data_IF_899873043070
#
_entry.id   IF_899873043070
#
_cell.length_a   1.000
_cell.length_b   1.000
_cell.length_c   1.000
_cell.angle_alpha   90.00
_cell.angle_beta   90.00
_cell.angle_gamma   90.00
#
_symmetry.space_group_name_H-M   'P 1'
#
loop_
_entity.id
_entity.type
_entity.pdbx_description
1 polymer ?
#
# COMPACT_ATOMS: atom_id res chain seq x y z
N UNK A 1 29.39 -29.62 42.57
CA UNK A 1 28.87 -31.13 41.01
C UNK A 1 27.35 -30.18 40.87
N UNK A 2 27.86 -30.53 38.98
CA UNK A 2 27.14 -29.87 38.27
C UNK A 2 26.20 -30.88 37.78
N UNK A 3 25.01 -31.00 37.84
CA UNK A 3 23.75 -32.01 37.42
C UNK A 3 23.19 -31.74 36.05
N UNK A 4 23.26 -32.34 35.32
CA UNK A 4 22.57 -32.61 34.07
C UNK A 4 21.70 -33.66 34.24
N UNK A 5 20.53 -32.88 33.75
CA UNK A 5 19.40 -33.65 33.32
C UNK A 5 18.74 -33.54 32.11
N UNK A 6 17.80 -34.61 31.36
CA UNK A 6 17.40 -34.04 30.41
C UNK A 6 15.96 -34.55 30.57
N UNK A 7 14.99 -33.53 29.86
CA UNK A 7 13.64 -33.79 30.32
C UNK A 7 12.69 -33.57 28.91
N UNK A 8 11.79 -34.49 28.40
CA UNK A 8 10.83 -34.05 27.73
C UNK A 8 9.75 -33.79 28.06
N UNK A 9 8.79 -32.95 26.95
CA UNK A 9 8.16 -31.83 26.58
C UNK A 9 6.79 -32.43 25.57
N UNK A 10 5.80 -32.72 25.93
CA UNK A 10 4.94 -33.15 24.19
C UNK A 10 4.51 -31.98 23.06
N UNK A 11 4.71 -31.02 23.70
CA UNK A 11 4.66 -29.59 22.88
C UNK A 11 5.14 -27.94 23.93
N UNK A 12 5.09 -27.28 22.79
CA UNK A 12 5.75 -26.13 23.48
C UNK A 12 5.25 -25.21 24.74
N UNK A 13 3.71 -25.49 24.82
CA UNK A 13 3.07 -24.85 25.90
C UNK A 13 3.15 -25.87 26.94
N UNK A 14 3.49 -26.98 26.87
CA UNK A 14 3.51 -27.98 28.51
C UNK A 14 5.59 -27.16 29.10
N UNK A 15 6.51 -27.21 27.76
CA UNK A 15 7.39 -26.74 27.98
C UNK A 15 7.29 -25.60 29.09
N UNK A 16 6.94 -24.40 28.02
CA UNK A 16 6.53 -23.04 28.63
C UNK A 16 5.89 -22.99 29.96
N UNK A 17 4.89 -23.60 30.19
CA UNK A 17 4.57 -23.72 31.43
C UNK A 17 5.44 -24.50 32.83
N UNK A 18 5.83 -25.25 32.20
CA UNK A 18 7.36 -26.02 33.02
C UNK A 18 8.66 -24.96 33.64
N UNK A 19 8.65 -24.11 32.43
CA UNK A 19 9.91 -23.50 32.52
C UNK A 19 9.56 -22.35 33.51
N UNK A 20 8.35 -21.41 33.64
CA UNK A 20 7.66 -20.46 34.33
C UNK A 20 7.54 -20.88 35.55
N UNK A 21 6.93 -21.97 35.71
CA UNK A 21 6.76 -22.65 36.84
C UNK A 21 8.42 -22.81 38.08
N UNK A 22 9.33 -23.54 37.17
CA UNK A 22 10.58 -23.38 37.27
C UNK A 22 11.09 -22.11 38.17
N UNK A 23 10.55 -21.31 37.28
CA UNK A 23 11.26 -19.93 37.27
C UNK A 23 10.87 -19.04 38.71
N UNK A 24 9.44 -19.51 39.01
CA UNK A 24 8.65 -19.30 40.30
C UNK A 24 9.23 -19.79 41.52
N UNK A 25 10.37 -20.96 41.37
CA UNK A 25 10.23 -21.86 42.70
C UNK A 25 11.39 -21.29 43.04
N UNK A 26 12.02 -20.07 42.93
CA UNK A 26 13.10 -18.98 43.58
C UNK A 26 14.53 -19.65 42.73
N UNK A 27 14.37 -19.86 41.71
CA UNK A 27 15.41 -20.78 41.09
C UNK A 27 16.30 -19.47 39.84
N UNK A 28 17.45 -19.44 39.42
CA UNK A 28 17.90 -18.39 38.20
C UNK A 28 17.68 -18.93 36.82
N UNK A 29 16.81 -19.13 36.49
CA UNK A 29 16.49 -19.62 35.21
C UNK A 29 17.10 -19.09 33.85
N UNK A 30 18.30 -19.68 33.11
CA UNK A 30 18.45 -19.15 31.31
C UNK A 30 18.09 -20.08 30.54
N UNK A 31 17.99 -19.61 29.89
CA UNK A 31 17.53 -20.36 28.66
C UNK A 31 18.03 -19.90 27.25
N UNK A 32 19.77 -21.17 26.66
CA UNK A 32 20.21 -21.24 25.91
C UNK A 32 19.73 -21.96 24.91
N UNK A 33 20.08 -21.62 23.17
CA UNK A 33 19.51 -22.13 21.92
C UNK A 33 18.92 -21.26 21.46
N UNK A 34 17.74 -21.32 20.73
CA UNK A 34 16.80 -21.23 19.89
C UNK A 34 15.48 -20.79 21.11
N UNK A 35 15.73 -20.06 21.85
CA UNK A 35 14.64 -19.17 23.14
C UNK A 35 13.54 -18.77 22.05
N UNK A 36 14.49 -18.31 20.96
CA UNK A 36 13.15 -17.27 20.38
C UNK A 36 11.46 -17.87 19.97
N UNK A 37 11.78 -19.86 19.33
CA UNK A 37 10.86 -19.92 19.11
C UNK A 37 9.70 -20.80 20.77
N UNK A 38 9.72 -20.10 21.50
CA UNK A 38 8.69 -20.17 22.66
C UNK A 38 8.58 -19.00 23.25
N UNK A 39 8.93 -17.67 22.57
CA UNK A 39 8.81 -16.30 22.87
C UNK A 39 7.38 -16.17 23.53
N UNK A 40 6.42 -16.41 22.34
CA UNK A 40 4.95 -16.20 22.69
C UNK A 40 4.35 -16.82 24.15
N UNK A 41 4.58 -18.46 23.68
CA UNK A 41 4.04 -19.07 24.91
C UNK A 41 4.60 -19.38 26.30
N UNK A 42 5.85 -18.47 26.35
CA UNK A 42 6.23 -18.14 28.02
C UNK A 42 6.27 -17.00 28.10
N UNK A 43 6.04 -15.27 27.35
CA UNK A 43 4.94 -14.45 27.78
C UNK A 43 3.57 -14.65 28.10
N UNK A 44 2.98 -15.74 27.77
CA UNK A 44 1.36 -16.35 27.97
C UNK A 44 1.06 -16.96 28.94
N UNK A 45 2.58 -17.76 29.53
CA UNK A 45 2.18 -18.59 30.70
C UNK A 45 2.75 -17.78 31.91
N UNK A 46 3.82 -16.89 31.80
CA UNK A 46 4.09 -15.87 32.64
C UNK A 46 3.40 -14.35 32.84
N UNK A 47 1.97 -14.55 32.37
CA UNK A 47 1.00 -13.68 32.26
C UNK A 47 1.86 -12.09 31.68
N UNK A 48 2.61 -12.25 30.70
CA UNK A 48 3.07 -10.67 30.32
C UNK A 48 3.04 -10.55 28.60
N UNK A 49 1.64 -10.95 28.71
CA UNK A 49 1.83 -11.03 27.38
C UNK A 49 0.95 -9.71 26.73
N UNK A 50 1.65 -9.05 25.72
CA UNK A 50 1.61 -7.27 25.67
C UNK A 50 0.52 -7.26 25.20
N UNK A 51 -1.14 -7.31 25.43
CA UNK A 51 -2.15 -7.85 25.06
C UNK A 51 -2.51 -6.02 24.68
N UNK A 52 -2.31 -5.43 25.54
CA UNK A 52 -2.95 -3.71 25.14
C UNK A 52 -1.91 -3.43 23.93
N UNK A 53 -0.68 -3.62 23.78
CA UNK A 53 -0.21 -2.75 22.56
C UNK A 53 -0.50 -3.52 21.59
N UNK A 54 -0.59 -4.62 21.38
CA UNK A 54 -0.87 -5.89 20.44
C UNK A 54 -2.13 -5.09 20.07
N UNK A 55 -3.18 -5.22 20.95
CA UNK A 55 -4.71 -4.78 20.26
C UNK A 55 -4.23 -3.21 19.66
N UNK A 56 -3.40 -2.21 20.19
CA UNK A 56 -3.34 -0.98 19.64
C UNK A 56 -2.81 -1.28 18.33
N UNK A 57 -2.13 -2.00 18.20
CA UNK A 57 -1.28 -2.65 16.90
C UNK A 57 -2.35 -3.02 15.67
N UNK A 58 -3.09 -3.55 16.19
CA UNK A 58 -4.30 -3.97 15.54
C UNK A 58 -5.21 -3.53 14.70
N UNK A 59 -5.60 -2.24 15.74
CA UNK A 59 -6.69 -1.48 15.65
C UNK A 59 -6.08 -0.05 14.82
N UNK A 60 -4.78 -0.49 14.74
CA UNK A 60 -3.92 0.49 14.13
C UNK A 60 -3.97 0.42 12.87
N UNK A 61 -3.47 -1.28 12.42
CA UNK A 61 -3.64 -2.08 11.16
C UNK A 61 -4.34 -2.00 10.43
N UNK A 62 -5.94 -2.28 11.21
CA UNK A 62 -7.35 -1.96 10.84
C UNK A 62 -7.87 -0.53 10.46
N UNK A 63 -7.52 0.30 10.96
CA UNK A 63 -7.91 1.71 10.63
C UNK A 63 -6.98 2.12 9.57
N UNK A 64 -5.84 1.68 9.35
CA UNK A 64 -5.15 1.43 8.14
C UNK A 64 -5.50 1.66 7.06
N UNK A 65 -5.86 0.05 7.01
CA UNK A 65 -7.15 -0.94 6.03
C UNK A 65 -8.02 -0.49 5.78
N UNK A 66 -8.53 -0.27 6.69
CA UNK A 66 -10.18 0.67 6.36
C UNK A 66 -9.34 2.04 5.59
N UNK A 67 -9.14 3.06 5.42
CA UNK A 67 -8.64 3.90 5.39
C UNK A 67 -8.01 3.57 3.17
N UNK A 68 -8.01 2.12 3.39
CA UNK A 68 -8.18 2.21 2.11
C UNK A 68 -9.56 2.21 1.18
N UNK A 69 -10.06 2.60 1.34
CA UNK A 69 -11.29 2.57 0.41
C UNK A 69 -11.15 3.88 -0.56
N UNK A 70 -10.00 3.33 -1.69
CA UNK A 70 -9.94 4.28 -2.62
C UNK A 70 -11.28 3.71 -3.67
N UNK A 71 -11.29 1.89 -3.20
CA UNK A 71 -12.58 1.76 -4.41
C UNK A 71 -13.88 2.13 -4.18
N UNK A 72 -14.49 2.48 -3.47
CA UNK A 72 -15.47 3.34 -3.65
C UNK A 72 -15.38 4.88 -4.34
N UNK A 73 -13.74 5.54 -3.67
CA UNK A 73 -13.71 6.86 -4.76
C UNK A 73 -13.40 6.37 -6.52
N UNK A 74 -13.09 5.31 -6.49
CA UNK A 74 -12.85 4.11 -7.72
C UNK A 74 -14.04 4.21 -8.81
N UNK A 75 -14.75 3.46 -7.68
CA UNK A 75 -16.43 2.85 -8.36
C UNK A 75 -16.91 4.10 -8.39
N UNK A 76 -17.14 5.53 -7.88
CA UNK A 76 -17.43 7.04 -7.65
C UNK A 76 -16.88 7.26 -8.97
N UNK A 77 -15.87 7.29 -10.02
CA UNK A 77 -15.36 8.26 -10.42
C UNK A 77 -15.41 7.20 -12.21
N UNK A 78 -15.54 5.63 -11.98
CA UNK A 78 -16.12 5.17 -13.10
C UNK A 78 -17.44 5.50 -13.27
N UNK A 79 -18.16 5.43 -12.44
CA UNK A 79 -20.22 5.87 -12.75
C UNK A 79 -20.03 6.90 -12.86
N UNK A 80 -19.34 8.54 -12.34
CA UNK A 80 -19.27 9.48 -13.15
C UNK A 80 -18.73 9.58 -14.58
N UNK A 81 -17.72 9.11 -14.97
CA UNK A 81 -17.14 8.95 -16.21
C UNK A 81 -18.08 8.02 -17.61
N UNK A 82 -18.88 7.28 -16.68
CA UNK A 82 -19.72 6.25 -17.69
C UNK A 82 -21.21 7.34 -17.85
N UNK A 83 -21.40 8.12 -16.82
CA UNK A 83 -22.53 8.78 -17.19
C UNK A 83 -22.26 10.52 -18.20
N UNK A 84 -21.15 10.74 -17.76
CA UNK A 84 -20.52 11.92 -18.46
C UNK A 84 -20.76 11.53 -20.03
N UNK A 85 -19.74 10.26 -20.09
CA UNK A 85 -19.65 9.96 -21.47
C UNK A 85 -21.15 9.76 -21.95
N UNK A 86 -21.90 8.83 -21.09
CA UNK A 86 -23.60 8.60 -21.93
C UNK A 86 -23.89 9.72 -22.21
N UNK A 87 -24.02 11.02 -21.61
CA UNK A 87 -24.45 11.78 -21.87
C UNK A 87 -24.18 12.66 -23.34
N UNK A 88 -23.35 12.71 -23.13
CA UNK A 88 -22.21 12.98 -24.78
C UNK A 88 -23.27 12.30 -26.19
N UNK A 89 -22.86 10.74 -25.67
CA UNK A 89 -22.87 9.74 -26.60
C UNK A 89 -24.06 10.67 -27.99
N UNK A 90 -25.23 11.02 -27.61
CA UNK A 90 -26.26 11.34 -28.98
C UNK A 90 -26.04 12.32 -29.69
N UNK A 91 -24.77 13.35 -28.79
CA UNK A 91 -24.72 14.35 -29.37
C UNK A 91 -23.42 14.43 -30.52
N UNK A 92 -22.47 13.66 -30.05
CA UNK A 92 -21.45 12.85 -30.86
C UNK A 92 -21.72 12.32 -32.01
N UNK A 93 -22.88 11.18 -32.14
CA UNK A 93 -23.49 10.38 -33.09
C UNK A 93 -24.84 10.33 -34.04
N UNK A 94 -25.68 11.44 -33.13
CA UNK A 94 -27.25 11.86 -33.97
C UNK A 94 -26.36 12.90 -35.54
N UNK A 95 -27.33 12.10 -36.37
CA UNK A 95 -27.19 12.66 -37.89
C UNK A 95 -28.00 14.20 -37.99
N UNK A 96 -28.90 14.40 -36.42
CA UNK A 96 -29.05 15.91 -36.28
C UNK A 96 -28.19 17.00 -35.19
N UNK A 97 -27.26 15.85 -34.66
CA UNK A 97 -25.81 16.83 -34.26
C UNK A 97 -24.92 17.23 -35.17
N UNK A 98 -25.16 16.08 -36.20
CA UNK A 98 -24.22 17.10 -37.25
C UNK A 98 -24.31 18.15 -38.07
N UNK A 99 -25.81 18.65 -37.89
CA UNK A 99 -26.27 19.67 -37.92
C UNK A 99 -25.91 20.97 -37.63
N UNK A 100 -26.42 20.80 -36.09
CA UNK A 100 -26.10 21.98 -35.22
C UNK A 100 -25.03 21.77 -34.55
N UNK A 101 -23.71 22.91 -34.78
CA UNK A 101 -22.80 23.12 -34.38
C UNK A 101 -22.36 22.74 -32.75
N UNK A 102 -23.02 24.01 -32.23
CA UNK A 102 -23.05 24.20 -30.92
C UNK A 102 -23.01 22.66 -29.98
N UNK A 103 -23.87 21.79 -29.70
CA UNK A 103 -23.95 20.98 -28.88
C UNK A 103 -22.72 19.41 -29.27
N UNK A 104 -22.50 19.52 -30.50
CA UNK A 104 -21.24 18.63 -31.03
C UNK A 104 -19.93 18.87 -31.00
N UNK A 105 -19.56 19.92 -30.99
CA UNK A 105 -18.85 20.95 -30.23
C UNK A 105 -18.33 20.55 -29.04
N UNK A 106 -18.68 21.17 -27.61
CA UNK A 106 -19.01 20.75 -26.22
C UNK A 106 -18.88 18.77 -25.90
N UNK A 107 -19.77 18.31 -27.05
CA UNK A 107 -19.27 16.93 -27.05
C UNK A 107 -18.13 16.27 -27.29
N UNK A 108 -17.55 17.35 -28.04
CA UNK A 108 -16.16 16.45 -28.82
C UNK A 108 -15.13 17.01 -27.50
N UNK A 109 -15.17 18.31 -27.14
CA UNK A 109 -14.41 18.89 -26.00
C UNK A 109 -14.12 18.00 -24.87
N UNK A 110 -15.65 17.46 -24.54
CA UNK A 110 -15.59 16.65 -23.07
C UNK A 110 -15.15 15.39 -23.75
N UNK A 111 -15.47 14.85 -24.88
CA UNK A 111 -14.45 13.36 -25.08
C UNK A 111 -13.06 13.62 -25.32
N UNK A 112 -12.50 15.50 -26.02
CA UNK A 112 -11.51 15.27 -26.14
C UNK A 112 -10.60 15.03 -24.77
N UNK A 113 -10.92 16.12 -23.87
CA UNK A 113 -10.99 15.79 -22.66
C UNK A 113 -10.08 14.34 -21.43
N UNK A 114 -10.98 13.60 -21.90
CA UNK A 114 -10.82 12.39 -21.64
C UNK A 114 -9.92 11.61 -21.71
N UNK A 115 -9.87 11.85 -23.30
CA UNK A 115 -8.91 10.90 -24.37
C UNK A 115 -7.88 11.82 -23.59
N UNK A 116 -7.02 12.74 -23.78
CA UNK A 116 -6.21 13.79 -23.12
C UNK A 116 -5.60 13.21 -21.30
N UNK A 117 -6.57 12.95 -20.88
CA UNK A 117 -6.64 12.09 -19.18
C UNK A 117 -6.04 10.64 -19.61
N UNK A 118 -6.68 10.08 -20.65
CA UNK A 118 -6.07 8.93 -20.65
C UNK A 118 -4.57 8.49 -21.32
N UNK A 119 -4.02 9.68 -21.68
CA UNK A 119 -2.94 9.31 -22.63
C UNK A 119 -2.05 9.85 -21.45
N UNK A 120 -1.99 10.96 -20.51
CA UNK A 120 -1.39 11.11 -19.96
C UNK A 120 -1.00 9.90 -18.60
N UNK A 121 -2.03 9.14 -18.73
CA UNK A 121 -1.59 7.80 -17.76
C UNK A 121 -1.39 6.81 -18.85
N UNK A 122 0.31 6.73 -18.63
CA UNK A 122 1.01 5.70 -19.89
C UNK A 122 0.38 4.69 -19.77
N UNK A 123 0.33 3.73 -18.07
CA UNK A 123 0.18 2.78 -18.34
C UNK A 123 -1.22 2.38 -18.59
N UNK A 124 -2.13 3.48 -18.33
CA UNK A 124 -3.62 2.65 -18.81
C UNK A 124 -3.55 2.46 -20.42
N UNK A 125 -2.58 3.85 -21.05
CA UNK A 125 -3.03 3.96 -22.72
C UNK A 125 -2.10 2.48 -23.03
N UNK A 126 -0.69 2.52 -22.65
CA UNK A 126 -0.54 1.29 -22.95
C UNK A 126 -0.88 0.12 -22.87
N UNK A 127 -2.46 -0.12 -21.89
CA UNK A 127 -2.86 -1.60 -22.33
C UNK A 127 -4.29 -1.24 -22.99
N UNK A 128 -4.09 -0.28 -23.54
CA UNK A 128 -5.67 0.05 -24.96
C UNK A 128 -5.11 -0.64 -25.92
N UNK A 129 -5.85 -1.40 -26.40
CA UNK A 129 -5.71 -2.29 -27.96
C UNK A 129 -5.48 -0.84 -28.92
N UNK A 130 -5.17 -0.95 -30.07
CA UNK A 130 -4.72 -0.18 -30.88
C UNK A 130 -6.68 -0.06 -31.95
N UNK A 131 -7.02 -0.72 -32.18
CA UNK A 131 -9.06 -1.10 -32.13
C UNK A 131 -9.68 -0.05 -31.37
N UNK A 132 -9.37 -0.01 -29.71
CA UNK A 132 -10.16 0.44 -29.34
C UNK A 132 -10.10 2.19 -28.90
N UNK A 133 -8.53 2.31 -28.95
CA UNK A 133 -8.09 3.62 -29.38
C UNK A 133 -8.36 4.91 -30.60
N UNK A 134 -8.37 3.47 -31.95
CA UNK A 134 -8.97 4.13 -32.53
C UNK A 134 -10.35 4.80 -32.97
N UNK A 135 -11.16 3.40 -31.99
CA UNK A 135 -12.79 3.41 -31.97
C UNK A 135 -12.88 4.72 -30.97
N UNK A 136 -12.21 5.30 -30.01
CA UNK A 136 -12.19 6.26 -29.06
C UNK A 136 -12.17 7.34 -29.29
N UNK A 137 -11.06 7.45 -30.36
CA UNK A 137 -10.76 8.47 -31.04
C UNK A 137 -11.81 9.15 -32.49
N UNK A 138 -12.57 8.11 -32.71
CA UNK A 138 -13.47 8.56 -34.04
C UNK A 138 -14.39 9.43 -34.06
N UNK A 139 -14.91 10.04 -32.92
CA UNK A 139 -15.65 10.99 -32.89
C UNK A 139 -15.26 12.61 -32.62
N UNK A 140 -13.91 12.64 -32.44
CA UNK A 140 -12.49 13.09 -32.92
C UNK A 140 -12.58 14.20 -33.92
N UNK A 141 -12.60 13.14 -35.11
CA UNK A 141 -12.43 13.81 -36.95
C UNK A 141 -13.90 14.82 -36.73
N UNK A 142 -13.35 15.29 -38.10
CA UNK A 142 -13.83 16.01 -38.75
C UNK A 142 -15.34 16.02 -39.42
N UNK A 143 -15.84 17.23 -39.25
CA UNK A 143 -17.42 16.82 -39.06
C UNK A 143 -18.56 16.47 -40.51
N UNK A 144 -17.60 16.71 -41.87
CA UNK A 144 -18.15 16.03 -42.83
C UNK A 144 -17.63 14.42 -42.85
N UNK A 145 -16.71 14.33 -42.21
CA UNK A 145 -16.02 12.61 -42.54
C UNK A 145 -16.98 12.13 -41.12
N UNK A 146 -17.48 12.44 -39.83
CA UNK A 146 -18.25 12.03 -39.36
C UNK A 146 -19.46 11.73 -39.49
N UNK A 147 -20.25 12.71 -40.16
CA UNK A 147 -21.21 12.89 -40.86
C UNK A 147 -21.96 11.97 -42.44
N UNK A 148 -20.79 11.69 -43.22
CA UNK A 148 -20.33 10.34 -44.08
C UNK A 148 -20.93 8.87 -43.38
N UNK A 149 -19.49 8.65 -42.27
CA UNK A 149 -19.76 7.36 -41.59
C UNK A 149 -20.84 7.38 -41.37
N UNK A 150 -21.28 8.23 -39.75
CA UNK A 150 -22.74 7.80 -39.41
C UNK A 150 -23.87 8.07 -40.83
N UNK A 151 -23.70 8.60 -42.03
CA UNK A 151 -24.76 7.85 -42.78
C UNK A 151 -24.68 6.25 -43.49
N UNK A 152 -23.49 5.83 -43.46
CA UNK A 152 -23.05 4.62 -44.18
C UNK A 152 -23.39 3.45 -42.86
N UNK A 153 -22.19 3.37 -41.47
CA UNK A 153 -22.81 2.87 -40.85
C UNK A 153 -23.66 3.11 -39.90
N UNK A 154 -24.15 4.06 -39.94
CA UNK A 154 -25.85 4.67 -38.80
C UNK A 154 -25.40 4.07 -37.82
N UNK A 155 -26.60 3.29 -36.47
CA UNK A 155 -26.45 3.07 -35.61
C UNK A 155 -25.18 2.30 -34.61
N UNK A 156 -25.03 1.85 -35.95
CA UNK A 156 -23.85 0.76 -35.29
C UNK A 156 -22.69 1.51 -34.72
N UNK A 157 -21.98 2.24 -35.44
CA UNK A 157 -20.89 3.01 -34.82
C UNK A 157 -21.02 3.93 -33.45
N UNK A 158 -22.73 4.33 -32.97
CA UNK A 158 -22.08 4.25 -31.95
C UNK A 158 -22.67 2.80 -30.61
N UNK A 159 -22.81 1.80 -30.79
CA UNK A 159 -22.87 0.50 -30.62
C UNK A 159 -20.98 -0.01 -29.81
N UNK A 160 -20.51 0.70 -31.13
CA UNK A 160 -18.88 -0.29 -31.12
C UNK A 160 -18.80 1.36 -30.42
N UNK A 161 -18.38 2.44 -30.32
CA UNK A 161 -17.79 3.33 -29.48
C UNK A 161 -18.40 3.00 -27.82
N UNK A 162 -19.70 2.84 -27.68
CA UNK A 162 -20.10 1.96 -26.26
C UNK A 162 -19.05 1.24 -25.63
N UNK A 163 -19.31 0.09 -26.74
CA UNK A 163 -18.41 -1.31 -26.14
C UNK A 163 -16.90 -0.34 -25.90
N UNK A 164 -15.89 0.52 -26.65
CA UNK A 164 -14.85 0.69 -26.53
C UNK A 164 -14.59 1.61 -25.08
N UNK A 165 -15.59 2.54 -24.89
CA UNK A 165 -15.76 3.02 -24.02
C UNK A 165 -15.65 2.14 -22.62
N UNK A 166 -16.61 0.90 -22.68
CA UNK A 166 -16.66 0.35 -21.56
C UNK A 166 -15.15 -0.61 -21.30
N UNK A 167 -14.82 -0.96 -22.09
CA UNK A 167 -13.30 -1.77 -22.30
C UNK A 167 -12.34 -1.14 -21.52
N UNK A 168 -12.57 0.77 -22.27
CA UNK A 168 -11.25 1.54 -21.16
C UNK A 168 -12.16 1.71 -20.24
N UNK A 169 -13.20 1.50 -19.65
CA UNK A 169 -13.85 1.68 -17.98
C UNK A 169 -13.35 0.47 -17.26
N UNK A 170 -13.44 -0.71 -17.87
CA UNK A 170 -12.80 -1.74 -17.60
C UNK A 170 -11.48 -2.32 -16.92
N UNK A 171 -10.50 -1.39 -18.18
CA UNK A 171 -9.20 -1.43 -17.86
C UNK A 171 -8.88 -0.40 -16.49
N UNK A 172 -9.24 0.56 -16.60
CA UNK A 172 -8.81 1.55 -15.47
C UNK A 172 -9.65 0.88 -13.92
N UNK A 173 -10.57 0.47 -13.94
CA UNK A 173 -10.95 -0.37 -12.93
C UNK A 173 -10.18 -1.63 -12.81
N UNK A 174 -9.29 -2.45 -13.50
CA UNK A 174 -8.11 -3.26 -13.26
C UNK A 174 -7.24 -3.06 -12.66
N UNK A 175 -6.45 -1.94 -13.39
CA UNK A 175 -4.67 -1.31 -13.49
C UNK A 175 -4.88 -0.79 -11.93
N UNK A 176 -5.71 0.15 -11.66
CA UNK A 176 -5.81 0.65 -10.10
C UNK A 176 -6.53 -0.54 -9.13
N UNK A 177 -7.15 -1.73 -9.24
CA UNK A 177 -7.03 -2.81 -7.77
C UNK A 177 -5.77 -3.28 -8.35
N UNK A 178 -4.87 -3.69 -9.13
CA UNK A 178 -3.71 -4.36 -9.75
C UNK A 178 -2.48 -3.46 -8.63
N UNK A 179 -2.43 -1.98 -8.78
CA UNK A 179 -1.79 -1.22 -7.82
C UNK A 179 -2.00 -1.32 -6.94
N UNK A 180 -3.35 -1.49 -6.03
CA UNK A 180 -3.40 -1.71 -4.53
C UNK A 180 -3.25 -2.78 -4.24
N UNK A 181 -3.58 -4.11 -4.52
CA UNK A 181 -2.87 -5.29 -4.32
C UNK A 181 -1.28 -5.27 -4.09
N UNK A 182 -0.52 -4.77 -5.12
CA UNK A 182 0.87 -4.60 -4.80
C UNK A 182 1.31 -4.67 -4.36
N UNK A 183 1.35 -2.89 -3.68
CA UNK A 183 2.35 -1.79 -3.28
C UNK A 183 1.62 -1.77 -1.46
N UNK A 184 -0.11 -1.64 -1.59
CA UNK A 184 -0.19 -1.37 -0.53
C UNK A 184 -0.14 -2.41 0.67
N UNK A 185 -0.79 -3.52 0.37
CA UNK A 185 -1.19 -5.13 1.13
C UNK A 185 0.39 -5.21 1.69
N UNK A 186 0.81 -5.69 0.77
CA UNK A 186 2.90 -6.97 1.13
C UNK A 186 3.45 -5.60 1.78
N UNK A 187 3.68 -3.96 2.04
CA UNK A 187 4.47 -3.42 2.43
C UNK A 187 3.78 -2.92 3.81
N UNK A 188 2.59 -2.84 3.88
CA UNK A 188 1.78 -2.83 5.24
C UNK A 188 1.63 -4.13 6.28
N UNK A 189 1.67 -5.06 5.78
CA UNK A 189 1.80 -6.34 6.02
C UNK A 189 2.63 -6.41 6.79
N UNK A 190 3.69 -6.43 5.56
CA UNK A 190 5.54 -6.24 6.32
C UNK A 190 5.66 -5.47 7.60
N UNK A 191 5.17 -4.21 7.82
CA UNK A 191 5.56 -3.31 8.55
C UNK A 191 4.79 -3.99 9.50
N UNK A 192 3.43 -4.17 9.69
CA UNK A 192 2.76 -5.08 10.93
C UNK A 192 3.87 -5.96 11.75
N UNK A 193 3.84 -7.13 11.03
CA UNK A 193 4.22 -7.84 11.41
C UNK A 193 5.90 -7.99 11.71
N UNK A 194 6.70 -6.94 11.48
CA UNK A 194 7.78 -6.59 11.77
C UNK A 194 7.69 -5.60 13.38
N UNK A 195 6.73 -4.86 13.38
CA UNK A 195 6.16 -4.08 14.37
C UNK A 195 5.47 -4.76 16.13
N UNK A 196 4.75 -6.15 15.57
CA UNK A 196 4.37 -7.34 16.11
C UNK A 196 5.69 -7.57 16.82
N UNK A 197 6.51 -8.25 16.01
CA UNK A 197 7.86 -9.14 16.71
C UNK A 197 8.59 -7.78 17.40
N UNK A 198 8.55 -7.06 17.29
CA UNK A 198 9.58 -5.75 17.64
C UNK A 198 8.84 -5.72 19.08
N UNK A 199 7.33 -5.87 19.56
CA UNK A 199 7.28 -5.86 20.68
C UNK A 199 6.89 -6.57 21.47
N UNK A 200 6.77 -7.94 20.74
CA UNK A 200 6.93 -9.33 21.20
C UNK A 200 8.16 -9.38 21.84
N UNK A 201 9.24 -9.08 21.05
CA UNK A 201 11.02 -9.37 21.12
C UNK A 201 11.62 -8.49 22.35
N UNK A 202 10.56 -7.51 22.87
CA UNK A 202 11.06 -6.60 23.62
C UNK A 202 10.32 -7.04 25.29
N UNK A 203 9.14 -7.64 25.42
CA UNK A 203 9.09 -8.27 26.07
C UNK A 203 9.39 -9.20 26.87
N UNK A 204 9.86 -9.76 25.83
CA UNK A 204 10.50 -11.73 26.19
C UNK A 204 11.85 -11.43 26.23
N UNK A 205 12.49 -9.99 26.37
CA UNK A 205 14.24 -10.17 26.77
C UNK A 205 13.84 -9.31 28.20
N UNK A 206 12.62 -8.25 28.49
CA UNK A 206 12.41 -8.02 29.93
C UNK A 206 11.83 -9.61 30.45
N UNK A 207 11.52 -10.22 30.43
CA UNK A 207 10.96 -11.92 31.23
C UNK A 207 12.66 -12.05 31.33
N UNK A 208 13.21 -12.52 30.59
CA UNK A 208 14.61 -13.32 30.52
C UNK A 208 15.76 -12.28 31.52
N UNK A 209 15.25 -11.10 31.60
CA UNK A 209 15.88 -10.17 32.13
C UNK A 209 16.42 -10.48 33.79
N UNK A 210 14.31 -10.52 33.53
CA UNK A 210 13.61 -10.90 35.09
C UNK A 210 13.98 -12.13 35.49
N UNK A 211 14.35 -12.94 35.11
CA UNK A 211 14.37 -14.43 35.58
C UNK A 211 15.82 -14.53 35.84
N UNK A 212 17.13 -13.84 35.33
CA UNK A 212 18.30 -13.87 35.29
C UNK A 212 18.73 -13.04 36.49
N UNK A 213 18.01 -11.75 36.99
CA UNK A 213 18.37 -11.09 37.70
C UNK A 213 17.87 -11.42 39.43
N UNK A 214 16.96 -12.84 39.15
CA UNK A 214 16.44 -13.30 40.66
C UNK A 214 17.95 -13.65 41.45
N UNK A 215 17.67 -13.45 43.01
CA UNK A 215 18.61 -13.52 44.20
C UNK A 215 18.46 -15.41 44.23
N UNK A 216 18.74 -15.86 43.57
CA UNK A 216 18.76 -17.60 44.16
C UNK A 216 20.01 -18.47 44.32
N UNK A 217 20.46 -19.44 45.29
CA UNK A 217 21.55 -20.03 45.34
C UNK A 217 21.74 -21.43 44.39
N UNK A 218 20.58 -21.56 43.47
CA UNK A 218 20.18 -22.65 42.22
C UNK A 218 19.98 -21.85 41.00
N UNK A 219 20.96 -22.64 39.85
CA UNK A 219 20.52 -21.45 38.51
C UNK A 219 20.64 -22.73 37.76
N UNK A 220 19.64 -22.33 37.21
CA UNK A 220 18.87 -23.73 35.70
C UNK A 220 19.58 -23.15 34.88
N UNK A 221 20.38 -23.61 33.50
CA UNK A 221 20.62 -23.71 32.25
C UNK A 221 19.97 -24.71 31.90
N UNK A 222 18.97 -23.73 30.85
CA UNK A 222 18.14 -24.66 30.27
C UNK A 222 18.41 -24.71 28.60
N UNK A 223 18.31 -26.05 28.10
CA UNK A 223 18.77 -25.79 26.19
C UNK A 223 17.68 -26.73 25.73
N UNK A 224 16.62 -26.24 24.83
CA UNK A 224 15.58 -26.91 24.48
C UNK A 224 15.53 -27.22 23.09
N UNK A 225 14.94 -28.49 22.44
CA UNK A 225 15.63 -28.11 21.22
C UNK A 225 13.89 -29.34 20.98
N UNK A 226 13.42 -28.40 20.01
CA UNK A 226 12.41 -28.98 18.99
C UNK A 226 12.38 -30.25 17.97
N UNK A 227 11.91 -31.03 17.97
CA UNK A 227 12.14 -32.73 16.96
C UNK A 227 10.25 -33.04 17.15
N UNK A 228 9.86 -32.61 15.67
CA UNK A 228 8.52 -33.45 15.44
C UNK A 228 7.74 -32.98 16.78
N UNK A 229 7.76 -32.07 16.41
CA UNK A 229 6.81 -31.35 17.71
C UNK A 229 7.04 -31.37 19.14
N UNK A 230 7.91 -32.56 19.23
CA UNK A 230 8.41 -32.57 21.16
C UNK A 230 9.34 -31.83 21.48
N UNK A 231 9.36 -31.17 22.69
CA UNK A 231 10.45 -30.58 23.08
C UNK A 231 11.64 -31.18 23.96
N UNK A 232 12.85 -31.48 23.79
CA UNK A 232 13.65 -31.94 24.25
C UNK A 232 14.39 -30.91 25.06
N UNK A 233 14.55 -30.88 26.58
CA UNK A 233 15.20 -29.86 27.26
C UNK A 233 16.35 -30.19 28.01
N UNK A 234 17.78 -29.82 27.85
CA UNK A 234 19.16 -30.45 29.11
C UNK A 234 18.84 -29.25 29.78
N UNK A 235 18.98 -29.67 30.88
CA UNK A 235 19.06 -29.16 32.28
C UNK A 235 20.54 -28.89 32.80
N UNK A 236 21.29 -27.81 33.27
CA UNK A 236 22.21 -27.99 34.23
C UNK A 236 21.90 -27.17 35.23
N UNK A 237 21.80 -27.98 36.57
CA UNK A 237 21.99 -27.20 37.77
C UNK A 237 23.23 -27.12 37.80
N UNK A 238 23.60 -25.45 38.46
CA UNK A 238 24.68 -24.92 39.00
C UNK A 238 24.28 -24.15 40.64
N UNK A 239 25.31 -24.48 41.34
CA UNK A 239 24.94 -23.93 42.59
C UNK A 239 25.56 -22.20 42.28
N UNK A 240 24.78 -21.26 42.70
CA UNK A 240 25.44 -20.06 42.75
C UNK A 240 26.91 -19.92 43.51
N UNK A 241 28.00 -19.65 43.22
CA UNK A 241 29.24 -19.53 44.53
C UNK A 241 28.49 -17.73 44.31
N UNK A 242 28.30 -17.75 45.62
CA UNK A 242 28.39 -16.58 46.85
C UNK A 242 30.33 -16.04 46.60
N UNK A 243 31.04 -15.22 45.68
CA UNK A 243 31.61 -14.78 46.17
C UNK A 243 31.93 -14.17 47.48
N UNK A 244 32.32 -15.28 48.85
CA UNK A 244 32.74 -14.80 50.01
C UNK A 244 34.24 -13.74 49.24
N UNK A 245 33.94 -12.88 49.58
CA UNK A 245 34.61 -11.79 49.66
C UNK A 245 34.06 -10.16 49.72
N UNK A 246 33.89 -10.36 50.87
CA UNK A 246 33.88 -9.08 51.60
C UNK A 246 34.79 -8.99 53.09
N UNK A 247 36.46 -9.17 52.95
CA UNK A 247 37.45 -9.17 53.89
C UNK A 247 36.94 -7.55 54.33
N UNK A 248 36.36 -7.70 55.36
CA UNK A 248 36.51 -6.33 56.83
C UNK A 248 37.69 -6.12 56.87
N UNK A 249 38.55 -5.29 56.10
CA UNK A 249 39.47 -4.16 56.76
C UNK A 249 38.82 -2.92 57.57
N UNK A 250 38.44 -3.43 58.70
CA UNK A 250 38.64 -2.03 59.57
C UNK A 250 39.86 -1.33 59.80
N UNK A 251 39.59 -0.58 58.74
CA UNK A 251 40.73 0.70 58.81
C UNK A 251 40.01 1.76 59.06
N UNK A 252 39.79 2.93 60.07
CA UNK A 252 40.03 4.30 60.32
C UNK A 252 40.84 5.38 59.56
N UNK A 253 40.72 6.45 59.34
CA UNK A 253 41.20 7.76 59.43
C UNK A 253 39.97 8.85 59.82
N UNK A 254 40.21 9.24 61.06
CA UNK A 254 39.97 10.37 61.90
C UNK A 254 39.74 11.59 61.14
N UNK A 255 38.58 11.80 60.96
CA UNK A 255 37.86 13.45 60.80
C UNK A 255 36.77 13.84 61.66
N UNK A 256 37.19 15.18 61.55
CA UNK A 256 36.14 15.64 62.72
C UNK A 256 35.29 16.38 62.35
N UNK A 257 34.30 16.75 63.37
CA UNK A 257 33.08 17.41 63.33
C UNK A 257 33.24 18.64 61.95
N UNK A 258 32.08 18.98 61.23
CA UNK A 258 31.06 20.06 61.99
C UNK A 258 29.92 19.58 61.15
N UNK A 259 28.65 19.89 61.84
CA UNK A 259 27.38 19.97 61.69
C UNK A 259 26.57 21.06 60.54
N UNK A 260 25.77 20.32 59.76
CA UNK A 260 24.22 21.03 59.53
C UNK A 260 23.27 20.33 59.45
N UNK A 261 21.97 20.59 60.03
CA UNK A 261 20.86 19.51 59.73
C UNK A 261 19.90 20.20 58.86
N UNK A 262 19.68 19.57 57.52
CA UNK A 262 18.23 20.04 56.85
C UNK A 262 17.60 18.93 56.41
N UNK A 263 16.17 18.65 57.03
CA UNK A 263 14.89 17.67 56.57
C UNK A 263 14.59 17.76 55.33
N UNK A 264 14.24 16.66 54.37
CA UNK A 264 13.13 16.79 53.87
C UNK A 264 12.93 17.50 52.09
N UNK A 265 12.58 16.70 51.36
CA UNK A 265 11.21 16.62 50.70
C UNK A 265 11.84 15.72 49.32
N UNK A 266 11.63 14.47 48.36
CA UNK A 266 11.79 14.21 47.34
C UNK A 266 10.29 14.48 46.33
N UNK A 267 10.66 15.48 45.43
CA UNK A 267 9.67 15.42 44.08
C UNK A 267 10.74 15.69 43.14
N UNK A 268 10.87 14.73 42.13
CA UNK A 268 11.00 15.11 40.53
C UNK A 268 10.50 13.90 39.60
N UNK A 269 9.84 13.61 38.79
CA UNK A 269 9.62 14.32 37.65
C UNK A 269 10.49 13.88 36.84
N UNK A 270 10.17 13.10 35.61
CA UNK A 270 10.19 13.35 34.15
C UNK A 270 11.39 14.00 33.61
N UNK A 271 12.74 12.96 33.34
CA UNK A 271 13.00 14.19 32.04
C UNK A 271 12.70 13.05 30.97
N UNK A 272 12.04 13.38 29.19
CA UNK A 272 12.26 13.16 28.19
C UNK A 272 13.63 13.50 27.47
N UNK A 273 14.33 12.60 26.39
CA UNK A 273 15.68 12.74 26.01
C UNK A 273 15.07 13.22 24.76
N UNK A 274 15.91 14.45 24.31
CA UNK A 274 16.02 15.13 22.48
C UNK A 274 17.03 14.53 21.51
N UNK A 275 17.21 14.29 20.53
CA UNK A 275 17.88 14.03 19.74
C UNK A 275 18.63 15.19 19.19
N UNK A 276 19.42 15.53 19.30
CA UNK A 276 20.60 16.52 17.94
C UNK A 276 20.77 15.63 17.18
N UNK A 277 21.06 16.07 15.99
CA UNK A 277 21.59 15.92 14.31
C UNK A 277 21.79 17.27 13.97
N UNK A 278 23.17 17.65 14.00
CA UNK A 278 23.66 18.73 12.95
C UNK A 278 24.13 17.88 11.87
N UNK A 279 23.83 18.76 10.66
CA UNK A 279 24.29 19.02 9.42
C UNK A 279 25.63 19.83 9.66
N UNK A 280 26.58 20.15 9.14
CA UNK A 280 26.14 21.13 7.46
C UNK A 280 26.78 20.37 6.17
N UNK A 281 26.44 20.62 4.77
CA UNK A 281 27.10 21.62 4.18
C UNK A 281 26.47 22.34 2.18
N UNK A 282 26.49 23.17 1.82
CA UNK A 282 25.97 23.59 1.07
C UNK A 282 26.95 23.28 -0.11
N UNK A 283 27.02 23.63 -1.73
CA UNK A 283 27.08 24.66 -2.90
C UNK A 283 26.63 23.99 -4.03
N UNK A 284 25.45 25.29 -4.21
CA UNK A 284 26.00 26.19 -5.87
C UNK A 284 25.33 25.46 -7.13
N UNK A 285 24.04 26.30 -7.78
CA UNK A 285 24.32 27.27 -8.41
C UNK A 285 24.74 27.04 -10.01
N UNK A 286 23.67 26.88 -10.57
CA UNK A 286 24.26 27.31 -12.31
C UNK A 286 22.56 27.14 -12.98
N UNK A 287 21.71 28.10 -13.28
CA UNK A 287 21.43 28.80 -14.24
C UNK A 287 21.47 28.61 -15.82
N UNK A 288 19.62 28.76 -15.83
CA UNK A 288 19.36 28.88 -17.91
C UNK A 288 18.59 29.30 -17.99
N UNK A 289 17.97 30.79 -17.86
CA UNK A 289 16.88 31.23 -18.84
C UNK A 289 16.66 30.97 -20.02
N UNK A 290 15.42 30.39 -20.25
CA UNK A 290 15.09 30.94 -21.86
C UNK A 290 13.52 31.38 -21.71
N UNK A 291 13.38 33.03 -21.92
CA UNK A 291 12.36 33.70 -22.28
C UNK A 291 12.40 33.80 -24.34
N UNK A 292 11.02 33.42 -24.37
CA UNK A 292 10.72 33.64 -25.94
C UNK A 292 9.42 34.14 -25.64
N UNK A 293 8.87 35.53 -25.91
CA UNK A 293 7.79 35.87 -26.47
C UNK A 293 7.15 35.26 -27.78
N UNK A 294 6.04 35.33 -28.05
CA UNK A 294 5.82 35.65 -29.98
C UNK A 294 4.13 35.66 -29.12
N UNK A 295 3.52 37.10 -29.92
CA UNK A 295 2.63 37.51 -30.20
C UNK A 295 1.95 37.64 -31.71
N UNK A 296 0.42 37.08 -31.69
CA UNK A 296 -0.05 37.28 -33.04
C UNK A 296 -1.28 36.83 -32.84
N UNK A 297 -2.37 37.71 -32.85
CA UNK A 297 -3.74 38.44 -33.66
C UNK A 297 -4.28 37.80 -35.00
N UNK A 298 -5.71 37.41 -34.54
CA UNK A 298 -6.50 38.00 -35.33
C UNK A 298 -6.97 37.11 -36.92
N UNK A 299 -8.61 37.00 -36.51
CA UNK A 299 -10.01 37.07 -37.14
C UNK A 299 -10.12 35.62 -37.84
N UNK A 300 -11.43 35.66 -37.45
CA UNK A 300 -12.69 35.41 -38.00
C UNK A 300 -12.74 36.34 -39.65
N UNK A 301 -13.62 35.62 -40.52
CA UNK A 301 -15.26 35.47 -40.41
C UNK A 301 -15.94 34.64 -41.73
N UNK A 302 -17.04 34.22 -41.40
CA UNK A 302 -18.25 33.93 -41.66
C UNK A 302 -18.84 35.04 -42.45
N UNK A 303 -19.41 35.39 -43.62
CA UNK A 303 -20.48 34.18 -44.14
C UNK A 303 -20.50 33.87 -45.77
N UNK A 304 -21.61 33.03 -46.00
CA UNK A 304 -23.04 33.13 -46.54
C UNK A 304 -23.89 32.21 -47.18
N UNK A 305 -25.11 31.95 -47.02
CA UNK A 305 -26.33 31.86 -47.87
C UNK A 305 -26.09 30.22 -48.18
N UNK A 306 -27.21 28.76 -47.94
CA UNK A 306 -28.38 28.93 -48.83
C UNK A 306 -28.25 28.27 -49.85
N UNK A 307 -29.04 26.80 -50.04
CA UNK A 307 -29.78 26.74 -51.73
C UNK A 307 -30.96 25.86 -50.71
N UNK A 308 -32.12 25.32 -51.27
CA UNK A 308 -33.30 24.54 -51.23
C UNK A 308 -32.76 23.85 -52.80
N UNK A 309 -33.18 21.95 -52.62
CA UNK A 309 -33.83 21.63 -53.73
C UNK A 309 -34.40 20.38 -53.16
N UNK A 310 -35.49 19.70 -53.82
CA UNK A 310 -36.57 18.73 -53.80
C UNK A 310 -35.66 17.78 -54.86
N UNK A 311 -36.20 16.42 -54.09
CA UNK A 311 -35.72 15.00 -55.48
C UNK A 311 -35.78 14.18 -54.06
N UNK A 312 -36.72 13.47 -55.10
CA UNK A 312 -37.92 12.31 -54.86
C UNK A 312 -37.12 10.91 -54.82
N UNK A 313 -37.44 9.56 -54.05
CA UNK A 313 -37.26 8.22 -53.89
C UNK A 313 -36.30 7.79 -55.05
N UNK A 314 -35.59 6.61 -54.39
CA UNK A 314 -35.52 5.35 -55.47
C UNK A 314 -35.32 4.07 -54.34
N UNK A 315 -36.06 3.24 -54.23
CA UNK A 315 -36.15 1.89 -53.44
C UNK A 315 -34.98 0.75 -54.30
N UNK A 316 -34.01 0.40 -53.42
CA UNK A 316 -32.98 -0.86 -54.12
C UNK A 316 -32.02 -0.95 -53.32
N UNK A 317 -32.47 -2.12 -52.46
CA UNK A 317 -31.58 -3.64 -52.51
C UNK A 317 -30.77 -3.34 -51.34
N UNK A 318 -31.05 -3.82 -49.97
CA UNK A 318 -29.51 -4.41 -48.96
C UNK A 318 -29.08 -5.74 -49.49
N UNK A 319 -28.35 -5.32 -49.64
CA UNK A 319 -27.25 -6.96 -49.33
C UNK A 319 -26.20 -6.96 -49.77
N UNK A 320 -24.87 -6.05 -48.68
CA UNK A 320 -23.39 -6.37 -48.78
C UNK A 320 -22.58 -5.52 -48.00
N UNK A 321 -22.90 -5.04 -46.65
CA UNK A 321 -21.99 -4.55 -45.79
C UNK A 321 -21.28 -5.19 -44.59
N UNK A 322 -21.66 -6.12 -44.43
CA UNK A 322 -20.33 -7.01 -43.09
C UNK A 322 -19.29 -7.40 -43.23
N UNK A 323 -18.88 -7.70 -44.64
CA UNK A 323 -17.52 -7.93 -44.61
C UNK A 323 -16.16 -7.31 -45.17
N UNK A 324 -17.08 -5.81 -45.73
CA UNK A 324 -16.20 -4.88 -46.48
C UNK A 324 -15.48 -4.00 -45.05
N UNK A 325 -15.99 -3.97 -43.82
CA UNK A 325 -15.86 -3.55 -43.07
C UNK A 325 -14.56 -4.16 -42.05
N UNK A 326 -14.47 -5.64 -42.19
CA UNK A 326 -13.50 -6.63 -41.96
C UNK A 326 -12.18 -6.24 -42.92
N UNK A 327 -12.62 -6.29 -44.51
CA UNK A 327 -11.70 -5.68 -45.19
C UNK A 327 -10.38 -4.22 -44.82
N UNK A 328 -11.87 -3.62 -44.47
CA UNK A 328 -10.80 -2.13 -44.12
C UNK A 328 -9.77 -2.04 -42.96
N UNK A 329 -10.25 -2.72 -42.16
CA UNK A 329 -9.59 -3.31 -40.78
C UNK A 329 -8.38 -4.40 -40.41
N UNK A 330 -8.44 -5.07 -41.69
CA UNK A 330 -7.39 -6.55 -41.90
C UNK A 330 -6.22 -6.02 -42.71
N UNK A 331 -6.29 -4.78 -43.75
CA UNK A 331 -5.39 -4.22 -44.48
C UNK A 331 -4.37 -2.97 -43.43
N UNK A 332 -4.33 -2.70 -42.88
CA UNK A 332 -3.26 -1.92 -42.67
C UNK A 332 -1.80 -2.53 -42.81
N UNK A 333 -1.03 -2.17 -43.63
CA UNK A 333 0.45 -2.63 -43.55
C UNK A 333 1.45 -2.24 -42.46
N UNK A 334 1.97 -3.54 -42.04
CA UNK A 334 3.36 -3.37 -40.87
C UNK A 334 4.07 -3.25 -41.81
N UNK A 335 4.85 -1.82 -41.64
CA UNK A 335 5.86 -1.14 -41.92
C UNK A 335 6.88 -1.05 -40.74
N UNK A 336 7.72 -1.78 -40.31
CA UNK A 336 9.53 -1.65 -40.73
C UNK A 336 10.05 -0.71 -40.94
N UNK A 337 10.28 0.09 -40.23
CA UNK A 337 11.51 0.59 -39.86
C UNK A 337 12.58 0.13 -38.19
#
# INVERSE_FOLDING_TARGET
MDRSLSREFRNKNEFAKWVVDDAFTNKVVLLHGDASSYREELLKFAGRWPTSHLKKLDDKYKNNMACQHPTDDLIERISTLRTQLASITNALFSVNAQTKSGKRYSAVLTLQAFVDELQENERLWANLDSSTKFVLALPLRKKPEMRQLLHVVGQDVKTIWGDAVQRVLMIMQRELKDAEMVEGSSALQKSYALARDHVVSQEFRALLKQWSCQKSARRHTLTPVNRNGRVYCQIEESLSKRSNGFKSTRDRPALGRHATETTHELYSTVYPFSFDSTGPTKTEELGARFNCLGVRDNLSPSPTQSETCHGTFSSGVFGANKLELRRYFDNSPSDKC
#
